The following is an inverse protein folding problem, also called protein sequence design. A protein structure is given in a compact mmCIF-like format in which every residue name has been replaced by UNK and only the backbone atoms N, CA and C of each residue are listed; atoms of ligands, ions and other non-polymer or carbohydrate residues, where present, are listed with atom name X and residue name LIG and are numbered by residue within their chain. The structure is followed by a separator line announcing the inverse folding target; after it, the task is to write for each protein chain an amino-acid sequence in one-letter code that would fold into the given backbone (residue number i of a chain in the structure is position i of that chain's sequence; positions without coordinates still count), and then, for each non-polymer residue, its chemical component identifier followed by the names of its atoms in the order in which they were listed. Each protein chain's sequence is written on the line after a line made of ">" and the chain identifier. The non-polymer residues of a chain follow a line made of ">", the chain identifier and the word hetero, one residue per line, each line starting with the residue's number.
data_IF_152097663784
#
_entry.id   IF_152097663784
#
_cell.length_a   1.000
_cell.length_b   1.000
_cell.length_c   1.000
_cell.angle_alpha   90.00
_cell.angle_beta   90.00
_cell.angle_gamma   90.00
#
_symmetry.space_group_name_H-M   'P 1'
#
loop_
_entity.id
_entity.type
_entity.pdbx_description
1 polymer ?
#
# COMPACT_ATOMS: atom_id res chain seq x y z
N UNK A 1 68.23 16.36 -3.27
CA UNK A 1 67.52 15.19 -3.87
C UNK A 1 66.21 15.51 -2.87
N UNK A 2 65.17 15.14 -3.34
CA UNK A 2 63.65 15.53 -2.70
C UNK A 2 62.99 14.78 -2.04
N UNK A 3 63.28 14.44 -0.61
CA UNK A 3 61.67 13.22 -0.12
C UNK A 3 60.80 14.08 -0.16
N UNK A 4 59.75 14.11 -0.95
CA UNK A 4 58.95 14.23 -0.90
C UNK A 4 57.75 13.00 -0.17
N UNK A 5 57.52 13.35 1.23
CA UNK A 5 56.92 12.27 2.41
C UNK A 5 55.37 12.51 1.81
N UNK A 6 54.56 11.73 1.75
CA UNK A 6 53.30 11.74 0.73
C UNK A 6 52.87 11.38 2.13
N UNK A 7 51.72 12.55 2.19
CA UNK A 7 51.01 12.79 3.20
C UNK A 7 49.90 11.83 3.57
N UNK A 8 49.52 11.90 4.93
CA UNK A 8 48.20 10.97 5.12
C UNK A 8 46.89 10.71 4.04
N UNK A 9 47.34 9.58 3.13
CA UNK A 9 45.83 9.71 2.65
C UNK A 9 44.16 8.82 3.34
N UNK A 10 43.42 9.23 3.30
CA UNK A 10 42.64 8.07 3.77
C UNK A 10 41.83 8.83 4.88
N UNK A 11 40.77 10.57 4.93
CA UNK A 11 39.74 10.21 5.50
C UNK A 11 38.51 9.86 4.29
N UNK A 12 38.82 8.52 4.23
CA UNK A 12 37.15 7.70 3.51
C UNK A 12 36.39 8.46 4.20
N UNK A 13 35.81 9.20 4.53
CA UNK A 13 34.65 9.80 4.85
C UNK A 13 33.54 8.56 4.50
N UNK A 14 33.24 7.33 5.56
CA UNK A 14 32.27 7.13 5.16
C UNK A 14 30.67 7.42 5.80
N UNK A 15 30.38 7.89 4.05
CA UNK A 15 29.32 8.27 3.71
C UNK A 15 28.38 7.74 4.34
N UNK A 16 27.33 8.22 5.65
CA UNK A 16 26.19 7.02 6.32
C UNK A 16 25.29 6.56 5.04
N UNK A 17 26.11 5.63 5.07
CA UNK A 17 25.14 4.66 4.38
C UNK A 17 23.77 4.48 4.13
N UNK A 18 22.81 5.28 3.54
CA UNK A 18 21.65 5.58 3.70
C UNK A 18 20.91 4.31 3.47
N UNK A 19 19.98 3.78 4.55
CA UNK A 19 19.18 3.02 4.47
C UNK A 19 18.62 2.48 3.12
N UNK A 20 18.69 0.90 2.45
CA UNK A 20 18.59 0.54 1.82
C UNK A 20 17.20 0.12 2.13
N UNK A 21 16.89 -0.35 3.39
CA UNK A 21 15.85 -0.80 3.64
C UNK A 21 14.58 0.41 4.44
N UNK A 22 13.65 -0.25 4.00
CA UNK A 22 12.54 1.18 3.53
C UNK A 22 12.35 1.21 5.41
N UNK A 23 11.79 1.92 6.20
CA UNK A 23 11.12 2.06 7.45
C UNK A 23 9.59 1.26 7.60
N UNK A 24 9.65 1.20 8.78
CA UNK A 24 8.50 0.09 8.84
C UNK A 24 7.15 0.48 8.57
N UNK A 25 6.92 1.84 8.96
CA UNK A 25 5.97 2.47 8.33
C UNK A 25 5.96 2.84 6.70
N UNK A 26 7.19 3.08 6.42
CA UNK A 26 7.25 2.84 4.56
C UNK A 26 6.53 1.15 4.30
N UNK A 27 7.06 0.07 4.47
CA UNK A 27 6.37 -1.26 5.09
C UNK A 27 5.01 -1.53 4.98
N UNK A 28 4.30 -0.86 5.79
CA UNK A 28 2.70 -1.19 6.08
C UNK A 28 2.50 -0.30 4.76
N UNK A 29 3.14 0.84 4.94
CA UNK A 29 1.88 1.31 3.67
C UNK A 29 2.06 0.60 2.28
N UNK A 30 3.38 0.30 2.00
CA UNK A 30 3.23 -0.67 1.21
C UNK A 30 2.21 -1.97 0.76
N UNK A 31 2.72 -2.77 1.96
CA UNK A 31 1.47 -3.89 2.37
C UNK A 31 0.13 -3.54 1.98
N UNK A 32 -0.17 -2.07 2.68
CA UNK A 32 -1.38 -1.56 2.57
C UNK A 32 -2.04 -1.27 0.94
N UNK A 33 -1.16 -1.13 0.78
CA UNK A 33 -1.56 -0.57 -1.15
C UNK A 33 -1.82 -1.98 -2.17
N UNK A 34 -0.83 -3.09 -1.43
CA UNK A 34 -0.90 -3.85 -2.17
C UNK A 34 -1.98 -4.77 -2.35
N UNK A 35 -2.40 -4.74 -0.82
CA UNK A 35 -3.59 -5.35 -0.10
C UNK A 35 -4.63 -5.10 -0.93
N UNK A 36 -4.76 -3.42 -0.38
CA UNK A 36 -6.02 -2.83 -1.60
C UNK A 36 -6.37 -3.65 -3.17
N UNK A 37 -4.74 -3.56 -3.80
CA UNK A 37 -4.61 -3.99 -5.27
C UNK A 37 -5.35 -5.58 -5.23
N UNK A 38 -4.44 -6.63 -4.39
CA UNK A 38 -5.29 -7.38 -4.31
C UNK A 38 -6.44 -7.78 -4.10
N UNK A 39 -7.39 -7.18 -2.92
CA UNK A 39 -8.58 -6.79 -2.37
C UNK A 39 -9.47 -6.34 -4.06
N UNK A 40 -9.52 -5.61 -4.68
CA UNK A 40 -10.12 -4.98 -5.52
C UNK A 40 -9.67 -5.75 -6.63
N UNK A 41 -9.07 -6.63 -7.08
CA UNK A 41 -8.81 -7.67 -8.10
C UNK A 41 -9.13 -8.88 -7.99
N UNK A 42 -9.14 -9.69 -6.81
CA UNK A 42 -9.96 -10.50 -6.39
C UNK A 42 -11.10 -10.78 -5.97
N UNK A 43 -12.03 -9.64 -5.88
CA UNK A 43 -13.46 -9.18 -5.52
C UNK A 43 -14.44 -9.84 -6.56
N UNK A 44 -14.58 -9.38 -8.00
CA UNK A 44 -15.17 -9.85 -9.43
C UNK A 44 -14.97 -11.39 -9.34
N UNK A 45 -13.81 -11.98 -9.14
CA UNK A 45 -13.60 -13.15 -9.30
C UNK A 45 -13.83 -14.03 -8.48
N UNK A 46 -13.75 -13.56 -6.62
CA UNK A 46 -14.19 -14.28 -5.55
C UNK A 46 -15.98 -14.25 -5.52
N UNK A 47 -16.65 -12.98 -5.65
CA UNK A 47 -18.01 -13.28 -6.11
C UNK A 47 -18.46 -13.63 -7.05
N UNK A 48 -18.34 -13.71 -7.94
CA UNK A 48 -18.25 -15.14 -9.03
C UNK A 48 -18.38 -16.36 -8.84
N UNK A 49 -17.50 -16.52 -8.06
CA UNK A 49 -17.04 -18.04 -7.36
C UNK A 49 -17.95 -18.44 -6.17
N UNK A 50 -18.45 -17.72 -5.46
CA UNK A 50 -19.18 -17.43 -4.43
C UNK A 50 -20.76 -17.44 -4.58
N UNK A 51 -20.63 -17.13 -5.93
CA UNK A 51 -22.39 -16.98 -6.76
C UNK A 51 -23.11 -15.57 -5.37
N UNK A 52 -21.99 -14.45 -5.26
CA UNK A 52 -22.72 -13.48 -5.00
C UNK A 52 -22.43 -12.17 -5.92
N UNK A 53 -23.32 -11.22 -5.81
CA UNK A 53 -23.42 -10.05 -6.38
C UNK A 53 -22.34 -9.29 -6.92
N UNK A 54 -21.88 -9.07 -8.24
CA UNK A 54 -20.91 -8.09 -8.41
C UNK A 54 -21.17 -6.67 -7.59
N UNK A 55 -20.19 -5.94 -7.84
CA UNK A 55 -20.24 -4.49 -6.63
C UNK A 55 -21.13 -3.93 -8.29
N UNK A 56 -20.72 -4.06 -9.63
CA UNK A 56 -21.41 -3.47 -10.69
C UNK A 56 -22.35 -4.06 -11.49
N UNK A 57 -23.13 -4.42 -11.34
CA UNK A 57 -24.39 -5.17 -11.84
C UNK A 57 -25.16 -4.73 -12.92
N UNK A 58 -24.78 -4.99 -14.27
CA UNK A 58 -26.33 -4.78 -15.03
C UNK A 58 -27.24 -5.70 -15.26
N UNK A 59 -28.29 -5.79 -15.28
CA UNK A 59 -29.63 -6.51 -15.16
C UNK A 59 -29.74 -7.58 -16.19
N UNK A 60 -29.21 -7.14 -17.25
CA UNK A 60 -29.13 -7.44 -18.70
C UNK A 60 -28.36 -8.50 -18.99
N UNK A 61 -27.03 -7.93 -18.75
CA UNK A 61 -25.68 -8.99 -18.89
C UNK A 61 -25.69 -10.57 -17.88
N UNK A 62 -24.49 -11.42 -18.62
CA UNK A 62 -25.03 -12.92 -18.21
C UNK A 62 -23.77 -12.21 -16.87
N UNK A 63 -23.82 -13.34 -15.92
CA UNK A 63 -22.85 -13.15 -14.59
C UNK A 63 -21.28 -13.37 -15.07
N UNK A 64 -21.10 -13.95 -16.01
CA UNK A 64 -19.68 -13.83 -16.35
C UNK A 64 -19.38 -12.25 -16.97
N UNK A 65 -20.03 -12.00 -18.03
CA UNK A 65 -19.91 -10.48 -18.29
C UNK A 65 -19.53 -9.39 -16.76
N UNK A 66 -20.66 -9.39 -16.39
CA UNK A 66 -20.76 -8.85 -15.02
C UNK A 66 -19.61 -8.79 -14.25
N UNK A 67 -18.88 -9.74 -13.65
CA UNK A 67 -17.73 -9.88 -13.22
C UNK A 67 -16.51 -9.58 -14.18
N UNK A 68 -16.68 -9.46 -15.88
CA UNK A 68 -15.10 -8.91 -16.48
C UNK A 68 -15.47 -7.45 -16.58
N UNK A 69 -16.72 -6.83 -16.62
CA UNK A 69 -16.67 -5.32 -16.42
C UNK A 69 -16.65 -4.90 -15.15
N UNK A 70 -17.05 -5.74 -14.02
CA UNK A 70 -16.26 -5.40 -13.19
C UNK A 70 -15.16 -5.14 -12.48
N UNK A 71 -14.36 -6.20 -12.75
CA UNK A 71 -13.05 -6.35 -13.18
C UNK A 71 -12.12 -5.50 -14.33
N UNK A 72 -12.68 -5.01 -15.47
CA UNK A 72 -12.35 -3.89 -16.07
C UNK A 72 -12.63 -2.20 -15.56
N UNK A 73 -13.57 -2.27 -15.25
CA UNK A 73 -13.70 -1.26 -13.96
C UNK A 73 -12.57 -0.70 -12.94
N UNK A 74 -12.55 -1.86 -12.57
CA UNK A 74 -11.66 -1.79 -11.05
C UNK A 74 -10.23 -1.21 -11.79
N UNK A 75 -9.66 -1.83 -13.36
CA UNK A 75 -7.96 -1.71 -13.43
C UNK A 75 -7.66 -1.04 -13.47
N UNK A 76 -8.33 0.68 -13.43
CA UNK A 76 -7.63 2.13 -13.60
C UNK A 76 -7.83 2.31 -12.27
N UNK A 77 -7.89 1.54 -10.92
CA UNK A 77 -7.57 1.91 -9.73
C UNK A 77 -6.75 1.14 -9.33
N UNK A 78 -6.26 -0.18 -9.94
CA UNK A 78 -5.71 -0.85 -9.81
C UNK A 78 -4.40 -0.61 -9.89
N UNK A 79 -4.33 -0.15 -11.05
CA UNK A 79 -3.12 1.02 -11.89
C UNK A 79 -2.72 2.10 -10.86
N UNK A 80 -3.26 2.58 -10.14
CA UNK A 80 -3.51 3.56 -9.37
C UNK A 80 -2.68 3.33 -8.36
N UNK A 81 -2.97 2.12 -7.41
CA UNK A 81 -2.20 1.60 -6.36
C UNK A 81 -1.24 0.81 -6.83
N UNK A 82 -0.74 0.13 -7.57
CA UNK A 82 0.34 -0.45 -7.98
C UNK A 82 1.39 1.20 -8.48
N UNK A 83 1.17 2.08 -9.06
CA UNK A 83 1.82 3.35 -9.22
C UNK A 83 2.42 4.28 -7.72
N UNK A 84 0.89 4.03 -6.96
CA UNK A 84 1.21 4.53 -5.46
C UNK A 84 1.94 3.63 -4.85
N UNK A 85 2.14 1.96 -4.70
CA UNK A 85 2.91 1.57 -3.96
C UNK A 85 4.41 1.39 -4.72
N UNK A 86 4.63 1.29 -5.76
CA UNK A 86 5.74 1.37 -6.29
C UNK A 86 6.02 2.84 -6.38
N UNK A 87 5.84 4.27 -6.18
CA UNK A 87 5.81 5.55 -5.89
C UNK A 87 6.87 5.25 -3.83
N UNK A 88 5.84 4.48 -3.53
CA UNK A 88 6.27 4.63 -2.11
C UNK A 88 7.49 3.84 -2.27
N UNK A 89 8.10 2.67 -2.45
CA UNK A 89 9.00 1.45 -2.73
C UNK A 89 10.40 2.75 -3.06
N UNK A 90 10.15 2.93 -4.42
CA UNK A 90 11.30 3.95 -5.05
C UNK A 90 11.83 5.25 -4.17
N UNK A 91 10.47 5.84 -2.91
CA UNK A 91 10.70 6.49 -1.97
C UNK A 91 10.41 8.31 -3.20
N UNK A 92 9.53 8.26 -3.71
CA UNK A 92 9.28 9.55 -4.57
C UNK A 92 8.62 10.81 -3.53
N UNK A 93 8.73 12.04 -3.73
CA UNK A 93 8.33 13.18 -2.69
C UNK A 93 6.70 12.72 -3.20
N UNK A 94 5.95 12.82 -4.25
CA UNK A 94 5.06 13.01 -4.60
C UNK A 94 3.62 11.82 -3.74
N UNK A 95 4.39 10.38 -3.68
CA UNK A 95 4.28 9.16 -3.57
C UNK A 95 3.68 9.64 -1.67
N UNK A 96 4.59 10.36 -1.08
CA UNK A 96 4.21 10.54 0.73
C UNK A 96 3.16 11.30 0.50
N UNK A 97 2.89 12.57 -0.39
CA UNK A 97 1.62 13.16 -0.16
C UNK A 97 0.45 12.80 -0.71
N UNK A 98 0.62 11.97 -1.19
CA UNK A 98 -0.75 10.67 -1.95
C UNK A 98 -1.23 10.24 -0.71
N UNK A 99 -0.50 9.57 -0.69
CA UNK A 99 -0.14 8.00 0.84
C UNK A 99 -0.92 9.35 1.88
N UNK A 100 -0.40 9.88 2.27
CA UNK A 100 -1.00 11.00 3.48
C UNK A 100 -2.76 11.16 3.05
N UNK A 101 -2.92 11.54 2.06
CA UNK A 101 -3.93 12.21 1.73
C UNK A 101 -5.12 11.20 1.48
N UNK A 102 -4.77 9.80 0.80
CA UNK A 102 -5.25 8.61 0.60
C UNK A 102 -5.84 8.05 2.08
N UNK A 103 -4.69 7.72 2.80
CA UNK A 103 -4.72 7.28 4.06
C UNK A 103 -5.85 8.17 5.18
N UNK A 104 -5.50 9.13 4.78
CA UNK A 104 -6.94 10.40 5.82
C UNK A 104 -8.38 9.99 5.23
N UNK A 105 -8.31 9.75 4.13
CA UNK A 105 -9.96 9.64 3.47
C UNK A 105 -10.34 8.44 3.90
N UNK A 106 -9.29 7.30 3.84
CA UNK A 106 -9.72 5.64 4.26
C UNK A 106 -9.74 5.67 5.27
N UNK A 107 -9.30 6.52 6.62
CA UNK A 107 -9.31 6.68 7.87
C UNK A 107 -11.13 6.90 8.35
N UNK A 108 -11.72 8.20 7.71
CA UNK A 108 -12.47 8.50 7.73
C UNK A 108 -13.72 7.86 7.28
N UNK A 109 -13.31 6.71 6.34
CA UNK A 109 -14.31 5.57 5.93
C UNK A 109 -14.07 4.92 6.53
N UNK A 110 -13.17 4.64 7.15
CA UNK A 110 -13.43 3.54 8.35
C UNK A 110 -14.22 3.91 9.67
N UNK A 111 -13.79 5.47 10.00
CA UNK A 111 -14.76 6.35 10.91
C UNK A 111 -16.23 5.57 10.53
N UNK A 112 -16.88 5.83 9.30
CA UNK A 112 -18.26 5.80 8.74
C UNK A 112 -18.62 4.32 8.66
N UNK A 113 -17.80 3.78 8.53
CA UNK A 113 -18.10 2.31 8.87
C UNK A 113 -18.51 1.38 10.13
N UNK A 114 -18.14 2.38 10.77
CA UNK A 114 -18.39 1.87 12.63
C UNK A 114 -20.58 1.60 12.62
N UNK A 115 -20.78 2.36 12.08
CA UNK A 115 -22.61 2.10 11.34
C UNK A 115 -22.83 1.05 11.38
N UNK A 116 -22.14 0.70 10.04
CA UNK A 116 -22.56 -0.48 9.12
C UNK A 116 -22.26 -1.94 10.10
N UNK A 117 -20.83 -1.53 11.13
CA UNK A 117 -20.16 -2.67 11.57
C UNK A 117 -21.62 -2.88 12.81
N UNK A 118 -21.69 -1.93 13.49
CA UNK A 118 -23.28 -1.99 14.71
C UNK A 118 -24.62 -2.92 13.92
N UNK A 119 -24.56 -2.46 12.59
CA UNK A 119 -26.37 -3.05 11.79
C UNK A 119 -25.81 -4.31 11.39
N UNK A 120 -24.43 -4.73 11.34
CA UNK A 120 -23.70 -6.47 11.12
C UNK A 120 -24.10 -7.45 12.48
N UNK A 121 -23.34 -6.37 13.09
CA UNK A 121 -23.34 -7.10 14.79
C UNK A 121 -24.70 -7.72 15.28
N UNK A 122 -25.51 -6.54 15.50
CA UNK A 122 -27.09 -7.13 15.43
C UNK A 122 -27.44 -8.43 14.78
N UNK A 123 -27.16 -8.60 13.53
CA UNK A 123 -27.30 -9.77 12.74
C UNK A 123 -26.70 -11.31 12.89
N UNK A 124 -25.43 -11.05 13.79
CA UNK A 124 -24.68 -11.50 14.14
C UNK A 124 -23.05 -11.46 13.00
N UNK A 125 -23.26 -10.78 12.37
CA UNK A 125 -22.04 -10.45 11.20
C UNK A 125 -20.89 -9.36 11.18
N UNK A 126 -19.75 -9.97 11.32
CA UNK A 126 -18.76 -9.65 12.06
C UNK A 126 -17.87 -9.39 11.15
N UNK A 127 -17.96 -9.38 10.05
CA UNK A 127 -17.01 -9.36 8.56
C UNK A 127 -16.04 -8.09 8.97
N UNK A 128 -17.50 -6.89 8.87
CA UNK A 128 -17.24 -5.41 8.57
C UNK A 128 -16.15 -5.29 9.37
N UNK A 129 -15.72 -5.83 10.73
CA UNK A 129 -14.45 -5.44 11.87
C UNK A 129 -13.68 -5.55 11.21
N UNK A 130 -13.19 -6.77 10.37
CA UNK A 130 -11.70 -6.28 9.24
C UNK A 130 -11.71 -5.13 8.70
N UNK A 131 -12.53 -4.78 7.80
CA UNK A 131 -12.63 -3.48 7.41
C UNK A 131 -12.35 -2.27 8.22
N UNK A 132 -13.22 -2.36 9.33
CA UNK A 132 -12.96 -1.02 10.08
C UNK A 132 -11.32 -1.27 11.39
N UNK A 133 -11.11 -2.12 10.94
CA UNK A 133 -9.64 -2.37 11.51
C UNK A 133 -8.31 -2.15 10.45
N UNK A 134 -9.08 -2.34 9.56
CA UNK A 134 -7.77 -1.80 8.12
C UNK A 134 -8.07 -0.89 7.89
N UNK A 135 -9.29 0.50 7.68
CA UNK A 135 -9.74 1.15 7.21
C UNK A 135 -9.50 2.28 8.78
N UNK A 136 -9.62 2.10 9.25
CA UNK A 136 -9.89 2.71 10.80
C UNK A 136 -8.90 2.80 11.85
N UNK A 137 -8.23 1.89 11.97
CA UNK A 137 -6.96 1.19 12.77
C UNK A 137 -5.71 1.28 11.64
N UNK A 138 -5.54 0.86 10.82
CA UNK A 138 -3.82 0.72 10.18
C UNK A 138 -3.65 2.38 9.39
N UNK A 139 -4.92 2.71 8.72
CA UNK A 139 -5.00 3.52 7.66
C UNK A 139 -4.55 5.29 8.35
N UNK A 140 -5.07 5.56 9.45
CA UNK A 140 -4.35 6.51 10.18
C UNK A 140 -3.06 6.47 10.89
N UNK A 141 -2.43 5.68 11.19
CA UNK A 141 -1.71 4.44 11.65
C UNK A 141 0.00 4.98 10.89
N UNK A 142 -0.74 4.79 9.49
CA UNK A 142 0.41 4.54 7.95
C UNK A 142 0.15 6.17 7.85
N UNK A 143 -0.61 7.01 7.68
CA UNK A 143 -0.80 8.82 7.47
C UNK A 143 0.57 8.85 9.02
N UNK A 144 -0.09 9.04 10.17
CA UNK A 144 0.93 9.63 11.05
C UNK A 144 2.10 9.30 10.74
N UNK A 145 2.48 7.74 10.94
CA UNK A 145 3.63 7.35 10.55
C UNK A 145 4.68 7.79 9.56
N UNK A 146 3.73 8.50 8.46
CA UNK A 146 4.50 9.34 7.19
C UNK A 146 4.99 10.10 7.32
N UNK A 147 4.44 11.13 8.59
CA UNK A 147 5.09 12.00 8.84
C UNK A 147 6.13 12.21 10.03
N UNK A 148 6.80 11.36 10.34
CA UNK A 148 8.07 11.08 11.18
C UNK A 148 9.01 11.63 10.47
N UNK A 149 10.26 12.25 11.18
CA UNK A 149 11.02 12.51 10.46
C UNK A 149 12.19 11.35 9.70
N UNK A 150 11.80 10.29 10.13
CA UNK A 150 12.65 9.26 9.93
C UNK A 150 12.10 8.67 8.42
N UNK A 151 10.79 8.24 8.30
CA UNK A 151 10.28 8.43 6.98
C UNK A 151 10.02 9.38 5.98
N UNK A 152 10.54 11.16 6.38
CA UNK A 152 10.53 12.03 5.42
C UNK A 152 11.86 11.93 4.70
N UNK A 153 12.52 11.36 5.71
CA UNK A 153 14.42 11.20 5.05
C UNK A 153 14.13 10.41 3.54
N UNK A 154 13.32 9.23 3.69
CA UNK A 154 13.01 8.18 2.98
C UNK A 154 12.58 9.17 1.58
N UNK A 155 11.85 9.74 1.66
CA UNK A 155 11.02 10.62 0.57
C UNK A 155 12.02 11.67 0.00
N UNK A 156 12.76 12.14 1.13
CA UNK A 156 13.77 13.57 0.63
C UNK A 156 15.43 13.16 1.01
N UNK A 157 15.73 12.07 0.33
CA UNK A 157 17.38 11.86 0.56
C UNK A 157 17.95 13.32 0.38
N UNK A 158 19.27 12.85 0.56
CA UNK A 158 19.86 14.24 -0.04
C UNK A 158 20.19 14.54 -1.54
N UNK A 159 20.06 15.66 -2.15
CA UNK A 159 20.07 15.81 -3.89
C UNK A 159 21.14 15.08 -4.40
N UNK A 160 22.23 15.13 -3.82
CA UNK A 160 23.04 14.93 -4.84
C UNK A 160 23.31 13.12 -4.85
N UNK A 161 22.45 12.40 -3.83
CA UNK A 161 22.01 10.90 -3.74
C UNK A 161 20.97 10.34 -4.38
N UNK A 162 19.74 11.52 -4.56
CA UNK A 162 18.07 10.76 -4.47
C UNK A 162 18.74 10.06 -5.93
N UNK A 163 18.88 10.44 -7.24
CA UNK A 163 18.41 9.57 -8.18
C UNK A 163 19.15 8.18 -8.51
N UNK A 164 20.70 7.97 -7.76
CA UNK A 164 20.95 6.75 -7.91
C UNK A 164 20.31 5.76 -6.36
N UNK A 165 20.19 6.69 -5.03
CA UNK A 165 19.16 6.08 -4.19
C UNK A 165 17.51 4.77 -4.39
N UNK A 166 17.03 5.92 -5.86
CA UNK A 166 15.76 5.71 -6.17
C UNK A 166 16.24 4.86 -7.22
N UNK A 167 17.06 4.64 -7.93
CA UNK A 167 17.34 3.95 -8.95
C UNK A 167 17.43 2.13 -8.24
N UNK A 168 18.40 2.35 -6.81
CA UNK A 168 18.87 0.82 -6.25
C UNK A 168 17.72 0.77 -5.37
N UNK A 169 16.62 1.51 -4.93
CA UNK A 169 15.47 0.92 -4.44
C UNK A 169 14.61 0.33 -5.36
N UNK A 170 14.56 1.06 -6.57
CA UNK A 170 13.73 0.35 -7.72
C UNK A 170 14.11 -1.06 -8.32
N UNK A 171 15.51 -1.23 -8.06
CA UNK A 171 15.83 -2.55 -8.72
C UNK A 171 16.06 -3.86 -7.29
N UNK A 172 15.58 -2.99 -6.26
CA UNK A 172 15.25 -4.20 -5.24
C UNK A 172 13.91 -4.82 -5.37
N UNK A 173 13.75 -6.17 -5.85
CA UNK A 173 12.24 -6.91 -5.25
C UNK A 173 11.61 -6.65 -4.28
N UNK A 174 10.15 -6.47 -4.00
CA UNK A 174 9.60 -6.76 -3.07
C UNK A 174 9.96 -8.29 -2.29
N UNK A 175 9.83 -8.13 -0.58
CA UNK A 175 10.05 -9.27 -0.39
C UNK A 175 9.19 -10.04 -0.56
N UNK A 176 9.23 -11.87 -0.97
CA UNK A 176 8.27 -12.20 -0.64
C UNK A 176 7.20 -12.42 0.85
N UNK A 177 7.88 -12.35 2.11
CA UNK A 177 6.91 -11.91 3.11
C UNK A 177 5.96 -11.07 2.62
N UNK A 178 6.33 -9.85 2.33
CA UNK A 178 5.74 -8.70 2.36
C UNK A 178 4.65 -9.04 1.35
N UNK A 179 4.83 -9.36 -0.18
CA UNK A 179 4.00 -10.18 -1.14
C UNK A 179 2.74 -10.77 -0.61
N UNK A 180 3.35 -12.35 0.45
CA UNK A 180 2.32 -13.49 0.83
C UNK A 180 1.08 -12.27 2.09
N UNK A 181 1.93 -11.56 2.76
CA UNK A 181 1.16 -10.66 3.63
C UNK A 181 0.21 -10.04 2.77
N UNK A 182 0.57 -9.31 2.00
CA UNK A 182 -0.42 -8.19 1.09
C UNK A 182 -1.14 -8.92 0.66
N UNK A 183 -0.79 -10.00 -0.40
CA UNK A 183 -2.21 -11.53 -0.63
C UNK A 183 -3.29 -11.38 -0.01
N UNK A 184 -2.63 -12.37 1.49
CA UNK A 184 -3.63 -12.73 2.37
C UNK A 184 -4.68 -11.60 3.11
N UNK A 185 -3.82 -10.56 3.07
CA UNK A 185 -4.52 -9.10 3.95
C UNK A 185 -5.50 -9.17 2.84
N UNK A 186 -5.32 -8.90 1.79
CA UNK A 186 -6.16 -8.42 -0.06
C UNK A 186 -7.19 -9.16 0.34
N UNK A 187 -7.20 -10.93 0.58
CA UNK A 187 -8.01 -11.62 -0.15
C UNK A 187 -9.36 -11.64 1.25
N UNK A 188 -8.52 -11.53 2.53
CA UNK A 188 -9.37 -11.37 3.68
C UNK A 188 -10.31 -9.96 3.73
N UNK A 189 -10.02 -8.98 3.32
CA UNK A 189 -10.45 -7.88 2.65
C UNK A 189 -11.50 -7.86 1.58
N UNK A 190 -11.28 -8.48 0.70
CA UNK A 190 -12.41 -9.10 -0.77
C UNK A 190 -13.59 -10.41 0.04
N UNK A 191 -12.76 -10.78 1.13
CA UNK A 191 -14.27 -11.58 1.53
C UNK A 191 -14.62 -11.12 2.84
N UNK A 192 -14.50 -10.09 3.38
CA UNK A 192 -14.85 -9.07 4.39
C UNK A 192 -16.29 -8.58 3.71
N UNK A 193 -15.12 -7.60 2.46
CA UNK A 193 -16.31 -6.76 1.53
C UNK A 193 -17.29 -7.69 0.70
N UNK A 194 -17.59 -8.67 0.53
CA UNK A 194 -18.47 -9.84 -0.08
C UNK A 194 -19.62 -10.14 1.14
N UNK A 195 -19.19 -10.35 2.00
CA UNK A 195 -19.69 -10.80 3.41
C UNK A 195 -20.56 -9.98 4.15
N UNK A 196 -20.43 -8.54 3.85
CA UNK A 196 -21.46 -7.48 4.08
C UNK A 196 -22.72 -7.30 3.35
#
# INVERSE_FOLDING_TARGET
>A
MKEISPGPQQSVSRRPEEPLRPPRVVTLALLFDWSLLVQLLAMPLLGRWLGLSPSLRLPWLSPALNALLSLLAALPFALLLVLCGEGVRRGLPWARSVQVALNTLLALAGLASIYTLWLDARVGNYWSLVTLLTLGGLSPLIAWGLQRPVTRRWFHPPLELAPGLRQRRASLPPSWPLLGAALLLGLLEALAALHR
#
